data_IF_391460175530
#
_entry.id   IF_391460175530
#
_cell.length_a   1.000
_cell.length_b   1.000
_cell.length_c   1.000
_cell.angle_alpha   90.00
_cell.angle_beta   90.00
_cell.angle_gamma   90.00
#
_symmetry.space_group_name_H-M   'P 1'
#
loop_
_entity.id
_entity.type
_entity.pdbx_description
1 polymer ?
#
# COMPACT_ATOMS: atom_id res chain seq x y z
N UNK A 1 -5.57 32.70 5.39
CA UNK A 1 -6.03 31.67 3.73
C UNK A 1 -4.75 30.88 3.82
N UNK A 2 -6.21 29.56 4.54
CA UNK A 2 -5.37 28.48 4.86
C UNK A 2 -5.35 27.35 3.39
N UNK A 3 -4.00 27.09 3.04
CA UNK A 3 -4.46 26.20 1.48
C UNK A 3 -4.71 24.78 2.34
N UNK A 4 -5.67 24.26 1.79
CA UNK A 4 -6.01 22.81 2.02
C UNK A 4 -6.57 22.59 0.82
N UNK A 5 -6.36 21.12 0.29
CA UNK A 5 -6.50 20.82 -1.16
C UNK A 5 -5.32 20.41 -1.99
N UNK A 6 -4.17 20.07 -1.73
CA UNK A 6 -3.31 19.73 -2.22
C UNK A 6 -2.85 17.97 -2.61
N UNK A 7 -3.98 16.98 -2.03
CA UNK A 7 -4.14 16.03 -0.94
C UNK A 7 -4.98 14.82 -1.71
N UNK A 8 -5.60 14.92 -2.99
CA UNK A 8 -6.10 13.75 -3.34
C UNK A 8 -5.92 13.47 -4.85
N UNK A 9 -4.64 13.62 -5.29
CA UNK A 9 -3.95 13.48 -6.72
C UNK A 9 -2.67 12.93 -6.75
N UNK A 10 -2.25 13.08 -6.01
CA UNK A 10 -0.75 13.08 -5.62
C UNK A 10 0.03 11.72 -4.40
N UNK A 11 -1.16 11.43 -3.84
CA UNK A 11 -1.24 10.37 -2.87
C UNK A 11 -1.09 9.25 -3.52
N UNK A 12 -0.42 8.14 -3.75
CA UNK A 12 -0.01 7.43 -4.85
C UNK A 12 0.81 7.38 -6.28
N UNK A 13 2.31 7.63 -6.11
CA UNK A 13 3.05 6.62 -7.03
C UNK A 13 4.41 7.00 -6.50
N UNK A 14 4.78 7.62 -4.91
CA UNK A 14 5.70 6.78 -4.88
C UNK A 14 5.60 5.41 -3.37
N UNK A 15 5.91 4.50 -3.73
CA UNK A 15 5.86 3.77 -2.84
C UNK A 15 3.83 2.79 -2.72
N UNK A 16 4.16 1.95 -4.01
CA UNK A 16 3.51 0.52 -4.00
C UNK A 16 4.37 0.02 -2.74
N UNK A 17 3.94 0.18 -1.49
CA UNK A 17 4.29 -0.29 -0.55
C UNK A 17 4.74 -1.96 -0.71
N UNK A 18 6.12 -2.13 -1.16
CA UNK A 18 6.73 -3.05 -0.59
C UNK A 18 6.78 -3.58 0.57
N UNK A 19 5.38 -3.42 1.73
CA UNK A 19 5.45 -3.78 3.24
C UNK A 19 5.17 -5.14 2.98
N UNK A 20 6.36 -5.89 2.65
CA UNK A 20 5.83 -7.33 3.05
C UNK A 20 7.03 -7.73 3.90
N UNK A 21 6.77 -7.91 5.38
CA UNK A 21 7.29 -8.67 6.23
C UNK A 21 7.07 -8.51 7.69
N UNK A 22 5.95 -8.92 8.14
CA UNK A 22 5.57 -9.44 9.99
C UNK A 22 4.39 -10.20 10.10
N UNK A 23 4.39 -11.25 9.64
CA UNK A 23 3.42 -12.74 10.33
C UNK A 23 2.31 -12.46 10.69
N UNK A 24 1.25 -12.77 11.79
CA UNK A 24 0.10 -13.71 11.26
C UNK A 24 -1.38 -13.88 11.82
N UNK A 25 -2.05 -14.56 11.00
CA UNK A 25 -3.64 -14.51 11.31
C UNK A 25 -4.09 -14.26 12.70
N UNK A 26 -5.31 -12.78 12.98
CA UNK A 26 -6.63 -13.41 13.43
C UNK A 26 -8.19 -12.90 12.61
N UNK A 27 -8.70 -14.00 12.49
CA UNK A 27 -10.19 -13.42 12.39
C UNK A 27 -11.08 -13.22 13.32
N UNK A 28 -11.53 -12.26 13.55
CA UNK A 28 -12.77 -11.88 13.94
C UNK A 28 -12.98 -10.28 14.30
N UNK A 29 -13.99 -10.28 13.29
CA UNK A 29 -15.20 -9.92 13.55
C UNK A 29 -15.11 -8.35 13.72
N UNK A 30 -15.31 -7.35 13.15
CA UNK A 30 -16.48 -6.38 13.00
C UNK A 30 -17.41 -5.68 12.17
N UNK A 31 -18.57 -6.44 11.48
CA UNK A 31 -19.93 -6.35 11.48
C UNK A 31 -20.12 -4.83 12.10
N UNK A 32 -20.06 -3.74 11.22
CA UNK A 32 -21.03 -2.62 11.62
C UNK A 32 -20.85 -2.17 9.78
N UNK A 33 -22.78 -1.97 10.34
CA UNK A 33 -23.97 -1.68 8.96
C UNK A 33 -23.22 0.10 9.01
N UNK A 34 -22.65 0.69 7.99
CA UNK A 34 -22.59 2.08 7.62
C UNK A 34 -23.65 1.87 6.50
N UNK A 35 -24.40 3.28 6.75
CA UNK A 35 -25.79 3.48 6.48
C UNK A 35 -25.23 4.18 4.71
N UNK A 36 -26.02 3.61 3.49
CA UNK A 36 -25.54 3.98 2.24
C UNK A 36 -24.71 5.33 2.13
N UNK A 37 -23.33 5.45 2.34
CA UNK A 37 -22.75 6.54 2.00
C UNK A 37 -22.50 6.40 0.36
N UNK A 38 -22.65 7.23 -0.56
CA UNK A 38 -22.67 8.58 -1.43
C UNK A 38 -21.90 7.38 -2.68
N UNK A 39 -22.32 6.57 -3.78
CA UNK A 39 -22.05 5.95 -4.55
C UNK A 39 -20.14 5.43 -5.18
N UNK A 40 -19.78 6.66 -4.93
CA UNK A 40 -18.32 6.77 -5.57
C UNK A 40 -16.63 6.74 -4.48
N UNK A 41 -17.06 6.53 -3.36
CA UNK A 41 -16.08 5.75 -2.76
C UNK A 41 -15.31 4.90 -2.91
N UNK A 42 -14.44 4.51 -3.24
CA UNK A 42 -13.71 3.84 -3.84
C UNK A 42 -13.47 2.81 -2.44
N UNK A 43 -14.56 1.84 -1.91
CA UNK A 43 -14.96 1.32 -0.58
C UNK A 43 -13.94 -0.20 -1.08
N UNK A 44 -12.91 -0.39 -0.59
CA UNK A 44 -12.17 -1.78 -0.47
C UNK A 44 -13.35 -2.64 0.33
N UNK A 45 -14.28 -3.12 -0.09
CA UNK A 45 -14.87 -4.27 1.01
C UNK A 45 -14.83 -5.63 -0.11
N UNK A 46 -14.09 -6.51 0.70
CA UNK A 46 -13.81 -8.18 0.10
C UNK A 46 -14.96 -7.86 -0.73
N UNK A 47 -14.77 -8.68 -1.77
CA UNK A 47 -15.39 -9.38 -3.13
C UNK A 47 -16.41 -8.54 -3.84
N UNK A 48 -16.39 -7.04 -4.30
CA UNK A 48 -16.89 -6.16 -5.02
C UNK A 48 -15.60 -5.98 -5.84
N UNK A 49 -16.12 -6.00 -7.31
CA UNK A 49 -15.46 -5.49 -8.58
C UNK A 49 -15.34 -4.47 -8.24
N UNK A 50 -14.20 -3.81 -8.30
CA UNK A 50 -13.00 -2.85 -8.64
C UNK A 50 -13.88 -1.55 -9.91
N UNK A 51 -14.96 -0.68 -9.48
CA UNK A 51 -15.15 0.21 -10.51
C UNK A 51 -14.66 1.28 -10.63
N UNK A 52 -14.06 1.20 -11.91
CA UNK A 52 -12.91 2.39 -12.55
C UNK A 52 -13.41 3.34 -12.61
N UNK A 53 -12.44 4.40 -12.70
CA UNK A 53 -12.90 5.96 -12.46
C UNK A 53 -14.25 6.27 -13.23
N UNK A 54 -14.24 5.18 -14.15
CA UNK A 54 -15.05 6.06 -15.69
C UNK A 54 -16.32 5.52 -15.38
N UNK A 55 -16.51 4.37 -15.00
CA UNK A 55 -17.72 3.98 -14.20
C UNK A 55 -18.16 4.71 -13.01
N UNK A 56 -17.41 5.10 -11.76
CA UNK A 56 -17.72 5.89 -10.77
C UNK A 56 -18.62 7.65 -11.31
N UNK A 57 -18.13 8.19 -12.50
CA UNK A 57 -18.20 9.33 -13.05
C UNK A 57 -19.81 9.22 -13.27
N UNK A 58 -19.85 7.66 -14.07
CA UNK A 58 -21.09 7.59 -14.95
C UNK A 58 -22.07 7.25 -13.72
N UNK A 59 -21.96 6.64 -12.55
CA UNK A 59 -22.64 6.31 -11.48
C UNK A 59 -23.54 7.23 -10.45
N UNK A 60 -22.73 7.96 -10.38
CA UNK A 60 -22.36 9.24 -9.15
C UNK A 60 -23.99 9.82 -9.85
N UNK A 61 -24.28 10.11 -8.06
CA UNK A 61 -25.83 11.32 -8.65
C UNK A 61 -25.64 12.34 -7.69
N UNK A 62 -24.01 12.53 -7.67
CA UNK A 62 -23.49 14.07 -6.50
C UNK A 62 -23.14 14.67 -8.13
N UNK A 63 -23.07 14.52 -9.42
CA UNK A 63 -22.47 15.69 -10.19
C UNK A 63 -23.53 15.25 -11.56
N UNK A 64 -23.83 17.09 -11.99
CA UNK A 64 -24.85 17.10 -12.94
C UNK A 64 -24.15 15.93 -14.24
N UNK A 65 -24.69 15.86 -15.32
CA UNK A 65 -24.24 15.24 -16.45
C UNK A 65 -23.59 16.20 -17.25
N UNK A 66 -23.97 17.66 -17.26
CA UNK A 66 -23.00 18.68 -18.04
C UNK A 66 -21.44 18.22 -17.32
N UNK A 67 -21.38 18.19 -15.70
CA UNK A 67 -20.31 17.93 -15.37
C UNK A 67 -19.37 16.43 -15.95
N UNK A 68 -20.41 15.53 -15.51
CA UNK A 68 -20.20 14.21 -16.06
C UNK A 68 -19.63 14.49 -17.09
N UNK A 69 -19.92 14.92 -18.13
CA UNK A 69 -19.42 14.83 -19.33
C UNK A 69 -17.84 15.68 -19.69
N UNK A 70 -17.79 16.57 -18.91
CA UNK A 70 -16.32 17.05 -18.63
C UNK A 70 -15.59 16.30 -17.79
N UNK A 71 -15.79 15.77 -17.56
CA UNK A 71 -14.74 14.89 -16.71
C UNK A 71 -14.51 13.54 -17.53
N UNK A 72 -15.03 13.01 -18.25
CA UNK A 72 -15.37 12.00 -19.13
C UNK A 72 -14.49 12.72 -20.04
N UNK A 73 -14.62 13.84 -20.78
CA UNK A 73 -14.21 14.59 -21.91
C UNK A 73 -12.41 14.38 -21.19
N UNK A 74 -12.09 15.09 -19.60
CA UNK A 74 -10.82 15.33 -19.35
C UNK A 74 -10.29 13.74 -19.46
N UNK A 75 -10.75 12.54 -19.03
CA UNK A 75 -10.08 11.63 -18.98
C UNK A 75 -9.75 11.08 -20.34
N UNK A 76 -10.85 11.15 -21.45
CA UNK A 76 -10.56 10.34 -22.58
C UNK A 76 -9.10 11.51 -23.34
N UNK A 77 -9.35 12.64 -23.15
CA UNK A 77 -7.83 13.42 -23.05
C UNK A 77 -6.50 13.00 -22.23
N UNK A 78 -6.74 12.83 -21.18
CA UNK A 78 -5.75 12.23 -20.34
C UNK A 78 -5.45 10.32 -20.85
N UNK A 79 -6.32 9.84 -21.26
CA UNK A 79 -5.72 8.47 -22.56
C UNK A 79 -4.64 7.93 -22.51
N UNK A 80 -4.13 8.63 -23.62
CA UNK A 80 -2.37 8.16 -23.86
C UNK A 80 -1.57 8.68 -22.91
N UNK A 81 -1.42 9.40 -22.00
CA UNK A 81 -0.82 9.89 -20.79
C UNK A 81 -1.09 8.52 -19.53
N UNK A 82 -2.14 8.38 -19.32
CA UNK A 82 -2.12 7.20 -18.40
C UNK A 82 -2.03 5.73 -19.50
N UNK A 83 -1.60 5.38 -20.35
CA UNK A 83 -1.30 4.50 -21.06
C UNK A 83 0.56 4.70 -21.39
N UNK A 84 1.32 5.53 -21.19
CA UNK A 84 2.61 5.83 -20.86
C UNK A 84 3.19 5.40 -19.63
N UNK A 85 2.03 6.22 -18.45
CA UNK A 85 2.14 6.21 -16.71
C UNK A 85 2.22 4.51 -16.24
N UNK A 86 1.38 3.75 -17.05
CA UNK A 86 1.00 2.10 -16.76
C UNK A 86 2.38 1.63 -17.69
N UNK A 87 2.62 1.83 -18.71
CA UNK A 87 3.77 1.60 -19.64
C UNK A 87 5.47 1.67 -18.58
N UNK A 88 5.39 2.69 -17.95
CA UNK A 88 6.35 2.71 -17.08
C UNK A 88 6.55 2.26 -15.45
N UNK A 89 5.66 2.90 -15.19
CA UNK A 89 5.47 1.36 -14.15
C UNK A 89 5.49 0.23 -14.01
N UNK A 90 5.36 -0.16 -15.24
CA UNK A 90 5.56 -1.93 -15.70
C UNK A 90 7.08 -2.05 -15.55
N UNK A 91 7.56 -1.05 -16.50
CA UNK A 91 9.24 -1.68 -16.38
C UNK A 91 9.99 -0.85 -14.87
N UNK A 92 9.15 -0.09 -14.01
CA UNK A 92 10.10 -0.03 -12.86
C UNK A 92 9.84 -1.75 -12.08
N UNK A 93 8.64 -2.11 -11.90
CA UNK A 93 8.37 -3.11 -11.16
C UNK A 93 8.99 -4.39 -11.54
N UNK A 94 9.10 -4.41 -12.98
CA UNK A 94 10.47 -5.44 -13.87
C UNK A 94 11.81 -5.16 -13.56
N UNK A 95 12.23 -3.81 -13.17
CA UNK A 95 13.22 -3.59 -12.40
C UNK A 95 13.88 -4.06 -11.02
N UNK A 96 12.56 -3.77 -10.21
CA UNK A 96 12.62 -4.20 -8.80
C UNK A 96 12.58 -5.72 -8.80
N UNK A 97 11.46 -6.11 -9.38
CA UNK A 97 11.49 -7.63 -9.24
C UNK A 97 13.15 -8.02 -9.42
N UNK A 98 13.71 -7.70 -10.33
CA UNK A 98 14.73 -8.31 -10.84
C UNK A 98 15.60 -8.31 -9.96
N UNK A 99 15.63 -6.97 -8.95
CA UNK A 99 16.86 -7.03 -8.03
C UNK A 99 16.47 -7.18 -6.86
N UNK A 100 15.15 -7.39 -6.65
CA UNK A 100 14.96 -7.75 -5.08
C UNK A 100 14.28 -9.31 -5.13
N UNK A 101 13.77 -10.20 -6.23
CA UNK A 101 13.68 -11.27 -6.13
C UNK A 101 14.32 -12.51 -5.46
N UNK A 102 15.82 -12.25 -5.81
CA UNK A 102 16.68 -12.84 -5.26
C UNK A 102 17.26 -12.75 -3.67
N UNK A 103 17.05 -11.56 -3.14
CA UNK A 103 16.60 -11.58 -1.76
C UNK A 103 15.43 -12.22 -1.17
N UNK A 104 14.28 -11.86 -1.84
CA UNK A 104 13.23 -12.66 -1.12
C UNK A 104 13.10 -14.12 -1.22
N UNK A 105 14.02 -14.61 -2.17
CA UNK A 105 13.80 -16.16 -1.98
C UNK A 105 14.94 -17.02 -1.02
N UNK A 106 15.67 -16.06 -0.81
CA UNK A 106 16.88 -15.87 0.18
C UNK A 106 15.74 -15.70 2.14
N UNK A 107 15.43 -15.36 2.13
CA UNK A 107 14.28 -14.99 3.59
C UNK A 107 13.61 -15.88 3.17
N UNK A 108 12.49 -16.37 2.55
CA UNK A 108 11.52 -17.36 1.85
C UNK A 108 12.06 -19.09 2.37
N UNK A 109 13.38 -19.11 2.30
CA UNK A 109 14.59 -19.99 2.29
C UNK A 109 14.76 -20.01 3.63
N UNK A 110 14.86 -19.42 4.42
CA UNK A 110 15.59 -18.99 5.47
C UNK A 110 13.90 -19.52 6.95
N UNK A 111 12.50 -18.32 6.63
CA UNK A 111 11.81 -18.81 7.61
C UNK A 111 11.09 -20.02 7.28
N UNK A 112 11.01 -20.49 5.79
CA UNK A 112 10.72 -21.99 5.40
C UNK A 112 11.45 -23.14 5.76
N UNK A 113 12.80 -23.24 5.99
CA UNK A 113 13.52 -24.18 6.81
C UNK A 113 12.98 -24.72 8.23
N UNK A 114 12.41 -23.43 8.84
CA UNK A 114 12.01 -23.96 10.20
C UNK A 114 10.40 -22.92 10.57
N UNK A 115 9.45 -23.27 9.47
CA UNK A 115 8.49 -22.38 9.34
C UNK A 115 7.40 -22.79 10.74
N UNK A 116 6.88 -23.85 11.17
CA UNK A 116 6.97 -24.31 12.63
C UNK A 116 7.50 -23.64 13.92
N UNK A 117 8.61 -23.52 13.51
CA UNK A 117 9.51 -22.87 15.00
C UNK A 117 9.52 -21.78 14.93
N UNK A 118 9.36 -20.80 13.60
CA UNK A 118 9.17 -19.39 13.79
C UNK A 118 7.69 -19.08 14.15
N UNK A 119 6.19 -19.65 13.29
CA UNK A 119 4.91 -19.94 14.18
C UNK A 119 5.00 -20.07 15.53
N UNK A 120 5.81 -21.23 15.84
CA UNK A 120 5.51 -21.53 18.00
C UNK A 120 6.40 -20.21 18.30
N UNK A 121 7.01 -19.82 17.54
CA UNK A 121 8.03 -18.56 18.60
C UNK A 121 6.74 -17.30 18.51
N UNK A 122 6.02 -17.05 17.52
CA UNK A 122 5.48 -15.73 17.26
C UNK A 122 4.07 -16.12 18.32
N UNK A 123 3.74 -16.78 18.05
CA UNK A 123 2.27 -17.72 19.16
C UNK A 123 2.60 -17.25 20.16
N UNK A 124 3.81 -16.92 21.21
CA UNK A 124 4.30 -17.03 22.51
C UNK A 124 4.95 -15.56 22.55
N UNK A 125 4.74 -14.90 21.83
CA UNK A 125 4.51 -13.05 21.82
C UNK A 125 3.47 -12.30 21.93
N UNK A 126 3.60 -11.54 22.93
CA UNK A 126 1.97 -11.18 22.98
C UNK A 126 2.63 -9.12 22.01
N UNK A 127 1.53 -9.65 21.23
CA UNK A 127 1.91 -8.33 20.42
C UNK A 127 2.11 -6.99 20.43
N UNK A 128 2.00 -6.49 21.73
CA UNK A 128 1.61 -5.27 22.86
C UNK A 128 2.95 -5.24 23.04
N UNK A 129 4.17 -6.39 22.93
CA UNK A 129 5.80 -6.47 23.68
C UNK A 129 6.91 -6.64 22.81
N UNK A 130 6.27 -6.79 21.20
CA UNK A 130 7.31 -7.04 20.23
C UNK A 130 8.27 -6.17 20.30
N UNK A 131 9.36 -6.58 20.76
CA UNK A 131 10.28 -5.15 20.19
C UNK A 131 11.49 -5.50 18.94
N UNK A 132 11.98 -4.91 18.50
CA UNK A 132 12.76 -4.43 17.48
C UNK A 132 14.19 -5.73 17.46
N UNK A 133 14.80 -5.83 18.88
CA UNK A 133 15.24 -6.78 18.94
C UNK A 133 14.76 -8.39 19.03
N UNK A 134 14.41 -9.35 18.04
CA UNK A 134 13.88 -10.25 17.80
C UNK A 134 14.90 -11.15 18.62
N UNK A 135 16.36 -11.24 18.42
CA UNK A 135 16.89 -12.03 19.16
C UNK A 135 16.97 -11.91 21.30
N UNK A 136 16.58 -11.05 21.63
CA UNK A 136 16.24 -10.96 22.70
C UNK A 136 15.15 -11.31 22.81
N UNK A 137 14.08 -11.45 22.03
CA UNK A 137 12.90 -11.99 22.27
C UNK A 137 12.70 -13.36 22.12
N UNK A 138 13.71 -13.99 21.45
CA UNK A 138 14.00 -15.22 21.19
C UNK A 138 14.40 -15.57 22.57
N UNK A 139 15.38 -15.15 23.25
CA UNK A 139 15.76 -15.72 24.38
C UNK A 139 14.74 -15.37 26.01
N UNK A 140 13.93 -14.44 25.52
CA UNK A 140 12.60 -14.15 26.74
C UNK A 140 11.40 -15.52 26.48
N UNK A 141 11.22 -16.02 25.38
CA UNK A 141 10.30 -17.06 24.64
C UNK A 141 10.31 -18.04 25.55
N UNK A 142 9.10 -18.19 26.61
CA UNK A 142 9.03 -19.43 27.81
C UNK A 142 8.46 -20.61 27.00
N UNK A 143 7.62 -20.80 25.52
CA UNK A 143 7.45 -21.74 25.16
C UNK A 143 8.49 -22.60 24.03
N UNK A 144 9.55 -22.13 23.91
CA UNK A 144 10.86 -22.41 23.40
C UNK A 144 11.75 -23.17 24.29
N UNK A 145 12.56 -24.27 23.97
CA UNK A 145 13.63 -24.82 24.73
C UNK A 145 14.41 -24.32 24.01
N UNK A 146 15.52 -25.09 24.96
CA UNK A 146 17.25 -24.19 24.52
C UNK A 146 17.90 -24.25 23.24
N UNK A 147 17.80 -25.66 22.61
CA UNK A 147 17.93 -26.14 21.60
C UNK A 147 17.16 -25.35 20.06
N UNK A 148 15.83 -24.92 20.50
CA UNK A 148 15.19 -23.87 19.58
C UNK A 148 15.38 -22.91 19.77
N UNK A 149 15.62 -22.07 20.49
CA UNK A 149 16.46 -20.97 20.62
C UNK A 149 17.38 -20.81 20.03
N UNK A 150 18.18 -21.57 20.02
CA UNK A 150 19.98 -21.57 19.48
C UNK A 150 19.51 -21.85 18.06
N UNK A 151 19.01 -22.06 17.41
CA UNK A 151 18.11 -22.58 15.66
C UNK A 151 18.14 -21.42 15.17
N UNK A 152 16.76 -20.57 16.29
CA UNK A 152 16.31 -19.03 16.01
C UNK A 152 17.15 -18.09 15.51
N UNK A 153 17.95 -18.21 16.83
CA UNK A 153 18.75 -17.12 16.67
C UNK A 153 20.39 -17.49 15.25
N UNK A 154 20.98 -18.50 14.70
CA UNK A 154 21.53 -18.44 14.01
C UNK A 154 20.48 -18.52 12.76
N UNK A 155 19.28 -18.59 12.89
CA UNK A 155 18.45 -17.87 11.77
C UNK A 155 18.72 -16.23 11.70
N UNK A 156 18.12 -16.45 12.78
CA UNK A 156 17.95 -14.24 12.71
C UNK A 156 19.13 -13.64 12.35
N UNK A 157 20.36 -14.23 12.97
CA UNK A 157 21.76 -13.61 12.40
C UNK A 157 22.06 -13.83 10.63
N UNK A 158 21.41 -14.67 10.01
CA UNK A 158 21.35 -14.69 8.93
C UNK A 158 20.35 -13.57 8.43
N UNK A 159 19.48 -13.80 8.81
CA UNK A 159 18.11 -12.47 8.50
C UNK A 159 18.90 -11.05 8.38
N UNK A 160 19.32 -10.52 9.79
CA UNK A 160 20.13 -9.43 10.27
C UNK A 160 20.81 -9.11 8.66
N UNK A 161 21.86 -10.20 8.68
CA UNK A 161 22.77 -10.34 7.38
C UNK A 161 21.99 -9.27 6.09
N UNK A 162 20.62 -10.37 6.02
CA UNK A 162 20.07 -10.30 4.55
C UNK A 162 19.57 -8.94 4.77
N UNK A 163 19.26 -8.13 5.75
CA UNK A 163 18.66 -6.51 6.16
C UNK A 163 19.75 -6.12 5.42
N UNK A 164 21.07 -5.97 5.49
CA UNK A 164 21.96 -5.39 5.46
C UNK A 164 22.25 -5.80 3.30
N UNK A 165 22.03 -6.72 3.33
CA UNK A 165 22.35 -6.69 2.06
C UNK A 165 20.57 -5.86 1.22
N UNK A 166 19.82 -6.04 1.66
CA UNK A 166 18.18 -5.54 1.56
C UNK A 166 18.32 -4.32 0.99
N UNK A 167 19.08 -3.31 1.75
CA UNK A 167 18.98 -1.93 2.15
C UNK A 167 19.41 -1.38 0.78
N UNK A 168 21.38 -2.69 0.26
CA UNK A 168 21.80 -2.00 -0.67
C UNK A 168 21.04 -2.48 -1.84
N UNK A 169 20.39 -3.21 -2.23
CA UNK A 169 19.84 -3.73 -3.15
C UNK A 169 18.56 -2.28 -3.33
N UNK A 170 18.03 -2.17 -2.45
CA UNK A 170 16.58 -1.55 -2.86
C UNK A 170 16.75 0.34 -3.05
N UNK A 171 18.28 0.93 -2.59
CA UNK A 171 19.37 2.05 -3.57
C UNK A 171 19.62 1.72 -4.77
N UNK A 172 20.16 0.55 -5.03
CA UNK A 172 20.36 -0.08 -6.21
C UNK A 172 19.49 0.12 -7.19
N UNK A 173 17.74 -0.46 -7.16
CA UNK A 173 16.96 -0.43 -7.71
C UNK A 173 16.14 0.75 -7.87
N UNK A 174 16.03 1.69 -6.80
CA UNK A 174 15.95 3.11 -6.49
C UNK A 174 16.76 3.84 -7.68
N UNK A 175 18.26 3.48 -7.68
CA UNK A 175 19.49 4.43 -8.61
C UNK A 175 18.74 3.76 -10.26
N UNK A 176 18.61 2.43 -10.55
CA UNK A 176 18.21 1.87 -11.75
C UNK A 176 17.12 2.97 -12.41
N UNK A 177 15.61 2.92 -11.30
CA UNK A 177 14.49 3.74 -11.94
C UNK A 177 14.17 4.87 -12.03
N UNK A 178 15.69 5.71 -11.65
CA UNK A 178 15.88 7.35 -11.17
C UNK A 178 15.12 7.79 -12.62
N UNK A 179 15.67 7.48 -13.28
CA UNK A 179 15.22 8.11 -14.84
C UNK A 179 13.49 8.11 -15.15
N UNK A 180 13.34 6.50 -15.04
CA UNK A 180 12.06 6.45 -15.18
C UNK A 180 10.96 7.32 -14.25
N UNK A 181 11.28 7.43 -12.62
CA UNK A 181 10.38 8.08 -11.81
C UNK A 181 10.19 9.45 -11.96
N UNK A 182 11.37 10.16 -12.39
CA UNK A 182 11.33 11.43 -13.08
C UNK A 182 10.79 11.86 -13.85
N UNK A 183 10.39 10.78 -15.15
CA UNK A 183 9.45 10.77 -15.93
C UNK A 183 7.46 10.47 -15.79
N UNK A 184 7.62 9.73 -15.15
CA UNK A 184 6.50 9.59 -14.14
C UNK A 184 6.18 10.94 -13.23
N UNK A 185 7.24 11.49 -12.49
CA UNK A 185 6.21 12.31 -12.07
C UNK A 185 5.96 13.43 -12.77
N UNK A 186 6.56 13.79 -14.06
CA UNK A 186 6.09 15.09 -15.24
C UNK A 186 4.75 14.35 -15.75
N UNK A 187 4.61 13.32 -15.82
CA UNK A 187 3.21 12.96 -16.48
C UNK A 187 2.07 12.85 -15.62
N UNK A 188 2.50 12.62 -14.36
CA UNK A 188 1.81 12.87 -13.92
C UNK A 188 0.96 14.41 -13.03
N UNK A 189 2.47 15.22 -13.60
CA UNK A 189 1.71 16.80 -13.11
C UNK A 189 1.20 17.38 -14.33
N UNK A 190 0.76 16.42 -15.25
CA UNK A 190 0.46 16.83 -16.54
C UNK A 190 -1.33 16.05 -16.27
N UNK A 191 -1.52 15.36 -15.75
CA UNK A 191 -2.62 14.87 -15.19
C UNK A 191 -3.51 15.90 -13.96
N UNK A 192 -2.28 16.31 -13.19
CA UNK A 192 -2.63 16.83 -12.36
C UNK A 192 -3.11 18.19 -12.59
N UNK A 193 -2.26 18.83 -13.45
CA UNK A 193 -3.37 20.31 -13.97
C UNK A 193 -4.30 19.97 -15.05
N UNK A 194 -4.66 18.95 -15.65
CA UNK A 194 -5.75 18.81 -15.97
C UNK A 194 -7.13 18.94 -15.25
N UNK A 195 -6.78 17.90 -14.19
CA UNK A 195 -7.56 17.78 -13.27
C UNK A 195 -7.90 19.14 -12.42
N UNK A 196 -7.05 20.36 -12.47
CA UNK A 196 -7.20 21.38 -11.21
C UNK A 196 -8.86 22.17 -11.76
N UNK A 197 -8.65 22.25 -13.25
CA UNK A 197 -10.01 22.53 -13.84
C UNK A 197 -11.06 22.09 -13.72
N UNK A 198 -11.07 20.86 -13.31
CA UNK A 198 -12.55 19.89 -12.46
C UNK A 198 -12.14 19.91 -10.97
N UNK A 199 -11.56 20.37 -10.23
CA UNK A 199 -11.54 20.04 -9.20
C UNK A 199 -13.00 20.20 -8.14
N UNK A 200 -13.44 21.51 -8.02
CA UNK A 200 -14.67 21.63 -7.90
C UNK A 200 -16.02 20.08 -7.65
N UNK A 201 -15.48 19.83 -9.40
CA UNK A 201 -16.57 18.75 -9.89
C UNK A 201 -16.20 17.46 -9.10
N UNK A 202 -14.75 16.94 -8.88
CA UNK A 202 -13.84 16.09 -8.34
C UNK A 202 -14.36 16.22 -6.76
N UNK A 203 -14.29 17.42 -5.94
CA UNK A 203 -15.07 17.64 -5.01
C UNK A 203 -16.37 16.87 -4.51
N UNK A 204 -17.10 17.36 -5.60
CA UNK A 204 -18.59 16.40 -5.37
C UNK A 204 -18.38 14.76 -5.38
N UNK A 205 -17.82 14.62 -6.54
CA UNK A 205 -17.96 13.14 -7.22
C UNK A 205 -17.08 12.35 -5.99
N UNK A 206 -16.25 12.98 -4.93
CA UNK A 206 -15.56 12.30 -3.56
C UNK A 206 -15.19 13.56 -2.72
N UNK A 207 -17.06 13.70 -2.17
CA UNK A 207 -16.96 14.71 -0.79
C UNK A 207 -16.52 13.95 0.17
N UNK A 208 -15.58 15.53 0.90
CA UNK A 208 -14.40 14.39 2.66
C UNK A 208 -15.86 14.22 3.12
N UNK A 209 -15.34 13.32 3.24
CA UNK A 209 -16.04 12.19 4.51
C UNK A 209 -15.55 12.68 5.67
N UNK A 210 -16.64 13.68 6.26
CA UNK A 210 -16.35 14.23 7.77
C UNK A 210 -16.59 13.16 8.55
N UNK A 211 -15.85 12.75 9.60
CA UNK A 211 -15.37 12.14 10.41
C UNK A 211 -16.76 12.21 11.40
N UNK A 212 -17.69 10.85 11.67
CA UNK A 212 -19.04 11.00 12.41
C UNK A 212 -18.55 11.39 13.75
N UNK A 213 -18.80 12.81 14.10
CA UNK A 213 -18.59 12.88 15.36
C UNK A 213 -19.23 12.03 16.36
N UNK A 214 -18.68 11.63 17.19
CA UNK A 214 -18.88 10.94 18.25
C UNK A 214 -19.36 12.08 19.31
N UNK A 215 -20.46 12.25 19.25
CA UNK A 215 -21.86 12.33 19.98
C UNK A 215 -22.80 11.69 19.86
N UNK A 216 -22.53 10.13 20.61
CA UNK A 216 -22.94 9.22 21.44
C UNK A 216 -22.13 9.30 23.02
N UNK A 217 -22.69 10.23 23.62
CA UNK A 217 -22.68 10.06 25.55
C UNK A 217 -23.06 11.31 25.79
N UNK A 218 -23.91 11.72 26.24
CA UNK A 218 -24.77 12.13 27.43
C UNK A 218 -26.07 11.63 27.82
#
# INVERSE_FOLDING_TARGET
MKKLGTLLLTEVVFGRTILTGMMPVNASSQNKDSKETTECACVFEDGQKEKSFIDCIKSSKNITEAEKQQLLKTEAELAPTWKKIDDLEAQVDIIYEKIMNPIYEKYDKIYGSNEKLWEKFYEGIDDEAMSEDTIAEIEKAKNLTAGEKATLKAEQEKINTLDSEWDKLSEKAEAETKELSVELDKLYSVVEKANEKNQKILDKLFPEITPIDEEFNR
#
